data_IF_796216052514
#
_entry.id   IF_796216052514
#
_cell.length_a   1.000
_cell.length_b   1.000
_cell.length_c   1.000
_cell.angle_alpha   90.00
_cell.angle_beta   90.00
_cell.angle_gamma   90.00
#
_symmetry.space_group_name_H-M   'P 1'
#
loop_
_entity.id
_entity.type
_entity.pdbx_description
1 polymer ?
#
# COMPACT_ATOMS: atom_id res chain seq x y z
N UNK A 1 -2.29 -3.38 2.61
CA UNK A 1 -1.75 -2.09 3.29
C UNK A 1 -2.04 -2.48 4.82
N UNK A 2 -1.03 -2.12 5.30
CA UNK A 2 -1.08 -2.15 6.81
C UNK A 2 -1.13 -0.63 8.01
N UNK A 3 -1.91 -0.71 9.26
CA UNK A 3 -2.12 0.46 9.99
C UNK A 3 -0.71 0.05 10.97
N UNK A 4 -0.21 0.94 11.48
CA UNK A 4 0.42 1.54 12.42
C UNK A 4 -0.21 2.64 13.35
N UNK A 5 -0.68 2.78 14.10
CA UNK A 5 -1.08 3.96 15.40
C UNK A 5 -2.47 4.43 14.63
N UNK A 6 -1.53 5.79 14.17
CA UNK A 6 -2.47 6.49 13.55
C UNK A 6 -2.06 6.85 11.89
N UNK A 7 -1.20 5.96 11.35
CA UNK A 7 -0.74 5.80 10.18
C UNK A 7 -1.16 4.33 9.38
N UNK A 8 -1.59 4.66 8.18
CA UNK A 8 -1.72 3.83 7.32
C UNK A 8 -0.92 3.43 6.32
N UNK A 9 0.00 2.84 5.51
CA UNK A 9 0.66 2.35 4.77
C UNK A 9 0.16 1.48 3.68
N UNK A 10 0.17 2.39 2.46
CA UNK A 10 -0.15 1.49 1.66
C UNK A 10 0.63 1.87 0.07
N UNK A 11 0.65 0.33 -0.92
CA UNK A 11 1.74 0.70 -2.09
C UNK A 11 0.44 1.05 -3.24
N UNK A 12 0.69 1.36 -4.32
CA UNK A 12 -0.26 2.06 -5.52
C UNK A 12 0.75 0.91 -6.10
N UNK A 13 0.41 -0.12 -6.71
CA UNK A 13 1.14 -1.44 -7.38
C UNK A 13 1.20 -0.85 -9.28
N UNK A 14 2.18 -0.47 -9.62
CA UNK A 14 2.73 -0.48 -11.09
C UNK A 14 2.33 -1.48 -11.90
N UNK A 15 1.70 -1.86 -12.63
CA UNK A 15 1.89 -2.94 -13.35
C UNK A 15 3.12 -3.59 -13.60
N UNK A 16 3.72 -4.30 -13.88
CA UNK A 16 4.56 -4.94 -14.68
C UNK A 16 5.08 -4.53 -15.87
N UNK A 17 6.06 -4.33 -16.21
CA UNK A 17 6.61 -3.60 -17.41
C UNK A 17 5.93 -4.19 -18.84
N UNK A 18 4.66 -4.73 -18.89
CA UNK A 18 3.75 -5.65 -20.03
C UNK A 18 2.91 -4.29 -20.24
N UNK A 19 3.09 -3.45 -21.53
CA UNK A 19 2.49 -2.73 -22.36
C UNK A 19 1.08 -2.20 -21.88
N UNK A 20 1.18 -1.46 -20.96
CA UNK A 20 0.35 -0.31 -20.79
C UNK A 20 0.90 0.94 -21.32
N UNK A 21 -0.15 1.29 -22.77
CA UNK A 21 0.15 2.92 -23.55
C UNK A 21 -0.19 4.07 -22.35
N UNK A 22 -0.95 3.81 -21.37
CA UNK A 22 -1.10 5.49 -20.54
C UNK A 22 -0.80 4.53 -18.71
N UNK A 23 0.41 4.54 -18.69
CA UNK A 23 0.54 4.66 -17.52
C UNK A 23 0.19 5.06 -16.15
N UNK A 24 -0.78 6.49 -16.37
CA UNK A 24 -1.34 7.23 -15.48
C UNK A 24 -3.07 6.65 -15.41
N UNK A 25 -3.53 5.92 -16.12
CA UNK A 25 -4.92 5.69 -15.77
C UNK A 25 -4.68 4.63 -14.83
N UNK A 26 -3.80 3.58 -14.59
CA UNK A 26 -3.57 2.71 -13.78
C UNK A 26 -3.73 3.13 -12.23
N UNK A 27 -3.42 4.59 -11.90
CA UNK A 27 -3.62 5.23 -10.73
C UNK A 27 -4.21 6.40 -10.76
N UNK A 28 -5.70 6.58 -11.42
CA UNK A 28 -6.47 7.59 -11.21
C UNK A 28 -6.73 7.96 -9.75
N UNK A 29 -6.68 7.04 -9.17
CA UNK A 29 -6.58 7.23 -7.21
C UNK A 29 -5.74 7.92 -6.98
N UNK A 30 -4.31 7.52 -7.54
CA UNK A 30 -3.42 8.49 -7.06
C UNK A 30 -3.74 9.62 -7.50
N UNK A 31 -3.57 9.64 -8.89
CA UNK A 31 -4.03 11.41 -9.36
C UNK A 31 -5.42 12.16 -8.48
N UNK A 32 -6.25 11.72 -7.92
CA UNK A 32 -6.94 12.34 -7.32
C UNK A 32 -6.74 12.76 -5.69
N UNK A 33 -5.17 11.71 -5.07
CA UNK A 33 -5.09 12.32 -3.88
C UNK A 33 -3.81 13.37 -4.40
N UNK A 34 -3.07 13.39 -5.13
CA UNK A 34 -2.30 14.06 -5.54
C UNK A 34 -3.15 15.97 -5.93
N UNK A 35 -4.53 16.11 -6.42
CA UNK A 35 -5.23 17.13 -6.52
C UNK A 35 -5.85 17.11 -5.45
N UNK A 36 -6.89 16.16 -4.80
CA UNK A 36 -6.94 16.70 -2.91
C UNK A 36 -6.96 15.21 -2.21
N UNK A 37 -5.97 15.59 -1.08
CA UNK A 37 -5.18 14.50 0.06
C UNK A 37 -6.17 14.13 0.52
N UNK A 38 -7.65 14.85 0.89
CA UNK A 38 -8.67 14.38 2.24
C UNK A 38 -9.20 13.27 1.68
N UNK A 39 -9.30 11.84 2.78
CA UNK A 39 -9.45 10.81 2.13
C UNK A 39 -10.46 10.88 3.44
N UNK A 40 -11.63 9.46 2.91
CA UNK A 40 -11.93 8.91 3.71
C UNK A 40 -11.69 7.40 3.76
N UNK A 41 -11.21 6.75 4.47
CA UNK A 41 -10.63 5.39 4.83
C UNK A 41 -11.84 4.10 5.95
N UNK A 42 -12.20 3.12 4.98
CA UNK A 42 -13.13 2.39 6.02
C UNK A 42 -11.91 1.15 6.04
N UNK A 43 -11.85 0.93 6.91
CA UNK A 43 -10.75 -0.43 7.71
C UNK A 43 -11.40 -1.04 8.87
N UNK A 44 -10.78 -2.01 9.65
CA UNK A 44 -10.90 -2.56 10.62
C UNK A 44 -11.52 -1.89 11.67
N UNK A 45 -12.24 -1.59 12.72
CA UNK A 45 -12.48 -0.54 13.22
C UNK A 45 -13.40 0.80 12.75
N UNK A 46 -13.92 0.81 12.04
CA UNK A 46 -14.70 1.79 11.17
C UNK A 46 -14.05 2.51 9.99
N UNK A 47 -15.09 3.49 9.91
CA UNK A 47 -14.16 5.08 9.05
C UNK A 47 -13.55 5.98 9.26
N UNK A 48 -12.14 6.15 8.95
CA UNK A 48 -11.56 6.89 9.29
C UNK A 48 -11.71 8.07 8.44
N UNK A 49 -11.92 9.45 8.39
CA UNK A 49 -10.87 10.82 7.91
C UNK A 49 -9.22 10.35 8.20
N UNK A 50 -8.80 10.95 6.86
CA UNK A 50 -6.93 11.72 7.36
C UNK A 50 -6.93 11.87 5.97
N UNK A 51 -5.33 12.09 5.79
CA UNK A 51 -4.79 12.78 4.77
C UNK A 51 -3.58 11.96 4.10
N UNK A 52 -3.90 12.07 2.85
CA UNK A 52 -3.13 10.90 1.99
C UNK A 52 -1.96 11.57 0.94
N UNK A 53 -0.77 11.11 1.25
CA UNK A 53 0.56 11.46 0.73
C UNK A 53 1.51 10.39 0.07
N UNK A 54 1.83 10.88 -0.77
CA UNK A 54 3.31 9.99 -1.29
C UNK A 54 4.67 9.96 -0.28
N UNK A 55 5.16 9.21 -0.26
CA UNK A 55 6.17 9.28 1.06
C UNK A 55 7.26 9.44 0.14
N UNK A 56 8.39 10.65 0.65
CA UNK A 56 9.45 11.15 -0.42
C UNK A 56 10.85 11.24 0.55
N UNK A 57 10.28 11.04 2.26
CA UNK A 57 11.36 11.39 3.05
C UNK A 57 11.93 9.49 2.93
N UNK A 58 13.60 9.77 3.34
CA UNK A 58 14.00 8.77 2.90
C UNK A 58 14.19 7.77 4.22
N UNK A 59 13.92 8.37 5.32
CA UNK A 59 13.69 7.52 6.93
C UNK A 59 12.39 6.67 6.77
N UNK A 60 11.29 7.74 6.63
CA UNK A 60 10.05 7.27 6.39
C UNK A 60 9.42 6.07 5.23
N UNK A 61 10.43 6.17 4.13
CA UNK A 61 10.26 4.89 3.03
C UNK A 61 10.75 4.12 3.98
N UNK A 62 12.52 4.12 4.67
CA UNK A 62 12.63 2.70 5.34
C UNK A 62 11.53 2.10 6.24
N UNK A 63 11.14 2.93 6.96
CA UNK A 63 9.86 2.34 7.79
C UNK A 63 9.10 1.94 7.41
N UNK A 64 8.02 2.66 6.38
CA UNK A 64 7.50 2.16 5.68
C UNK A 64 7.72 0.84 4.69
N UNK A 65 8.75 0.55 4.29
CA UNK A 65 9.17 -0.52 4.02
C UNK A 65 9.40 -1.90 4.39
N UNK A 66 10.02 -1.43 5.89
CA UNK A 66 10.28 -2.53 7.35
C UNK A 66 8.59 -2.38 7.36
N UNK A 67 7.73 -1.67 7.48
CA UNK A 67 6.12 -2.10 8.12
C UNK A 67 5.61 -3.13 6.85
N UNK A 68 5.83 -2.97 5.78
CA UNK A 68 4.65 -3.58 4.51
C UNK A 68 5.47 -4.44 4.24
N UNK A 69 6.98 -4.55 4.41
CA UNK A 69 7.61 -6.01 3.42
C UNK A 69 7.78 -7.19 5.04
N UNK A 70 7.53 -6.72 5.94
CA UNK A 70 7.78 -7.41 6.91
C UNK A 70 6.54 -8.19 7.61
N UNK A 71 5.26 -7.43 7.45
CA UNK A 71 4.08 -7.86 7.77
C UNK A 71 3.54 -8.56 6.83
N UNK A 72 2.98 -10.02 7.52
CA UNK A 72 2.44 -11.03 6.75
C UNK A 72 1.18 -11.35 7.07
N UNK A 73 0.46 -11.34 6.89
CA UNK A 73 -1.21 -11.56 7.31
C UNK A 73 -1.85 -12.91 6.56
N UNK A 74 -2.56 -13.66 7.43
CA UNK A 74 -3.23 -14.58 6.27
C UNK A 74 -3.43 -14.62 5.34
N UNK A 75 -4.47 -13.29 4.74
CA UNK A 75 -4.88 -13.38 3.70
C UNK A 75 -4.34 -13.45 2.71
N UNK A 76 -2.62 -13.06 2.57
CA UNK A 76 -1.56 -12.58 1.99
C UNK A 76 -1.33 -14.31 1.38
N UNK A 77 -1.63 -15.24 2.18
CA UNK A 77 -1.03 -16.40 1.69
C UNK A 77 -1.93 -17.04 0.83
N UNK A 78 -3.18 -16.52 0.46
CA UNK A 78 -3.93 -17.00 -0.04
C UNK A 78 -4.43 -15.88 -1.65
N UNK A 79 -3.40 -14.95 -1.11
CA UNK A 79 -3.07 -14.08 -2.53
C UNK A 79 -1.68 -14.49 -3.28
N UNK A 80 -0.83 -15.16 -2.26
CA UNK A 80 -0.07 -15.78 -3.02
C UNK A 80 -0.16 -17.23 -3.83
N UNK A 81 -1.13 -17.86 -3.21
CA UNK A 81 -1.41 -19.30 -4.09
C UNK A 81 -2.25 -18.78 -5.21
N UNK A 82 -2.78 -17.52 -5.37
CA UNK A 82 -3.41 -17.37 -6.29
C UNK A 82 -2.42 -16.16 -7.62
N UNK A 83 -1.50 -15.65 -7.11
CA UNK A 83 -0.79 -15.08 -7.87
C UNK A 83 0.46 -15.99 -8.37
N UNK A 84 1.37 -16.51 -7.49
CA UNK A 84 2.62 -17.00 -7.71
C UNK A 84 2.28 -18.90 -7.97
N UNK A 85 3.23 -19.36 -8.82
CA UNK A 85 3.16 -20.90 -8.83
C UNK A 85 4.21 -21.50 -7.67
N UNK A 86 3.26 -22.70 -7.07
CA UNK A 86 3.86 -23.45 -5.71
C UNK A 86 3.46 -23.03 -4.36
N UNK A 87 3.88 -23.64 -3.37
CA UNK A 87 3.34 -22.90 -2.28
C UNK A 87 4.10 -21.91 -1.64
N UNK A 88 2.51 -21.35 -1.55
CA UNK A 88 3.06 -19.88 -0.63
C UNK A 88 3.66 -20.06 0.48
N UNK A 89 4.78 -19.19 0.82
CA UNK A 89 5.87 -19.23 2.08
C UNK A 89 5.63 -17.86 2.46
N UNK A 90 6.29 -17.68 3.59
CA UNK A 90 6.12 -16.38 4.22
C UNK A 90 7.46 -15.64 3.36
N UNK A 91 8.55 -16.13 3.17
CA UNK A 91 9.59 -15.49 2.39
C UNK A 91 9.24 -14.99 1.19
N UNK A 92 8.18 -15.80 0.29
CA UNK A 92 7.60 -15.75 -1.21
C UNK A 92 6.76 -14.06 -1.10
N UNK A 93 6.18 -14.37 -0.15
CA UNK A 93 5.10 -13.33 0.23
C UNK A 93 5.93 -11.89 0.68
N UNK A 94 7.01 -11.89 1.53
CA UNK A 94 7.59 -11.00 1.81
C UNK A 94 8.47 -10.36 0.50
N UNK A 95 8.91 -11.11 -0.46
CA UNK A 95 9.77 -10.91 -1.52
C UNK A 95 8.56 -10.36 -2.56
N UNK A 96 7.48 -10.45 -2.66
CA UNK A 96 6.29 -9.82 -3.57
C UNK A 96 5.73 -8.96 -2.61
N UNK A 97 5.28 -8.62 -1.46
CA UNK A 97 5.97 -7.21 -1.00
C UNK A 97 6.46 -6.47 -1.04
N UNK A 98 8.05 -7.00 -1.29
CA UNK A 98 9.45 -5.85 -1.68
C UNK A 98 8.92 -5.68 -3.04
N UNK A 99 8.87 -6.04 -4.02
CA UNK A 99 8.31 -5.92 -5.58
C UNK A 99 7.84 -5.27 -5.57
N UNK A 100 6.69 -5.44 -5.16
CA UNK A 100 5.86 -3.91 -5.06
C UNK A 100 6.18 -2.77 -4.27
N UNK A 101 6.07 -2.92 -3.18
CA UNK A 101 6.90 -1.25 -2.83
C UNK A 101 8.28 -0.51 -3.73
N UNK A 102 9.14 -1.40 -4.00
CA UNK A 102 10.16 -0.78 -4.58
C UNK A 102 9.93 -0.75 -6.00
N UNK A 103 8.78 -1.16 -7.04
CA UNK A 103 8.36 -0.65 -8.21
C UNK A 103 7.24 0.67 -8.29
N UNK A 104 6.05 0.23 -6.88
CA UNK A 104 4.99 0.80 -6.91
C UNK A 104 5.34 2.75 -6.23
N UNK A 105 4.09 2.95 -5.88
CA UNK A 105 4.37 4.19 -5.17
C UNK A 105 3.65 4.26 -3.69
N UNK A 106 4.80 4.26 -2.84
CA UNK A 106 4.52 3.94 -1.66
C UNK A 106 3.81 5.32 -1.06
N UNK A 107 2.63 5.36 -0.14
CA UNK A 107 2.14 6.43 0.16
C UNK A 107 1.67 5.85 1.66
N UNK A 108 1.53 6.57 2.08
CA UNK A 108 0.62 7.26 3.98
C UNK A 108 -0.12 8.01 4.10
N UNK A 109 -1.15 7.45 4.86
CA UNK A 109 -2.71 8.48 4.99
C UNK A 109 -2.33 8.25 6.36
N UNK A 110 -2.58 9.64 7.55
CA UNK A 110 -2.16 10.23 8.11
C UNK A 110 -4.19 10.09 8.55
N UNK A 111 -4.36 9.37 9.72
CA UNK A 111 -5.72 9.05 10.07
C UNK A 111 -6.29 10.37 11.00
N UNK A 112 -7.12 10.81 11.06
CA UNK A 112 -7.66 12.20 12.06
C UNK A 112 -8.74 11.03 13.24
N UNK A 113 -8.71 11.10 14.26
CA UNK A 113 -9.19 10.71 15.21
C UNK A 113 -10.76 10.92 14.83
N UNK A 114 -11.88 9.86 14.75
CA UNK A 114 -12.95 10.52 14.62
C UNK A 114 -13.85 10.64 15.65
N UNK A 115 -13.96 12.19 14.72
CA UNK A 115 -15.02 12.26 16.94
C UNK A 115 -15.70 12.05 16.75
N UNK A 116 -16.29 11.06 18.14
CA UNK A 116 -17.82 10.35 17.85
C UNK A 116 -18.78 11.61 17.99
#
# INVERSE_FOLDING_TARGET
>A
MIRRDDRVYIVALRPPHVAVTEPDVVHAWVRNIRANPAVQLRIPGGTFGGVAREITDAAELATARATICDTVNPVDYAECALHLRGWPTRAKIQELHRYWFDTGIPIVIELKETGA
#
